data_IF_707604994309
#
_entry.id   IF_707604994309
#
_cell.length_a   1.000
_cell.length_b   1.000
_cell.length_c   1.000
_cell.angle_alpha   90.00
_cell.angle_beta   90.00
_cell.angle_gamma   90.00
#
_symmetry.space_group_name_H-M   'P 1'
#
loop_
_entity.id
_entity.type
_entity.pdbx_description
1 polymer ?
#
# COMPACT_ATOMS: atom_id res chain seq x y z
N UNK A 1 5.51 -1.70 -0.52
CA UNK A 1 6.62 -0.77 -0.47
C UNK A 1 6.63 -0.15 -1.72
N UNK A 2 5.34 -0.52 -2.27
CA UNK A 2 5.23 0.35 -4.24
C UNK A 2 4.52 1.36 -3.95
N UNK A 3 4.09 2.10 -2.76
CA UNK A 3 3.41 3.67 -3.00
C UNK A 3 4.49 4.63 -2.61
N UNK A 4 5.39 4.49 -1.77
CA UNK A 4 6.21 5.57 -1.15
C UNK A 4 7.59 5.71 -2.13
N UNK A 5 8.10 4.60 -2.89
CA UNK A 5 8.83 4.40 -3.50
C UNK A 5 8.81 5.38 -5.07
N UNK A 6 7.30 5.00 -5.67
CA UNK A 6 6.89 5.28 -7.11
C UNK A 6 6.76 7.08 -6.36
N UNK A 7 5.75 7.22 -5.56
CA UNK A 7 5.52 9.21 -5.11
C UNK A 7 7.04 9.62 -4.76
N UNK A 8 7.75 9.12 -4.13
CA UNK A 8 9.34 9.76 -3.57
C UNK A 8 9.68 10.23 -5.02
N UNK A 9 9.72 8.84 -5.93
CA UNK A 9 10.70 9.24 -7.33
C UNK A 9 10.43 9.83 -7.92
N UNK A 10 9.32 10.45 -7.99
CA UNK A 10 8.98 11.60 -9.08
C UNK A 10 9.36 12.98 -8.83
N UNK A 11 9.77 14.07 -9.87
CA UNK A 11 11.14 15.12 -9.32
C UNK A 11 9.95 16.00 -8.68
N UNK A 12 10.86 16.58 -7.58
CA UNK A 12 9.71 17.73 -6.87
C UNK A 12 11.01 19.13 -7.64
N UNK A 13 10.45 20.16 -6.95
CA UNK A 13 11.36 21.59 -7.83
C UNK A 13 11.96 21.77 -6.32
N UNK A 14 12.44 21.59 -5.92
CA UNK A 14 13.29 22.36 -4.86
C UNK A 14 14.58 21.00 -4.26
N UNK A 15 14.36 19.84 -4.07
CA UNK A 15 15.48 18.79 -4.17
C UNK A 15 15.74 17.78 -5.05
N UNK A 16 14.57 17.80 -6.48
CA UNK A 16 14.62 16.80 -7.37
C UNK A 16 14.35 15.74 -6.72
N UNK A 17 15.10 14.58 -6.78
CA UNK A 17 14.93 13.56 -6.55
C UNK A 17 14.74 13.08 -4.54
N UNK A 18 13.77 12.84 -4.07
CA UNK A 18 13.58 12.28 -2.92
C UNK A 18 14.32 10.60 -2.55
N UNK A 19 16.02 10.00 -2.60
CA UNK A 19 15.60 8.77 -2.59
C UNK A 19 15.72 8.11 -1.22
N UNK A 20 14.79 7.06 -1.02
CA UNK A 20 14.79 7.04 0.49
C UNK A 20 15.27 5.97 0.92
N UNK A 21 16.17 5.84 1.93
CA UNK A 21 16.63 4.85 2.62
C UNK A 21 15.66 3.85 3.41
N UNK A 22 15.42 2.82 2.97
CA UNK A 22 14.34 2.06 3.00
C UNK A 22 14.45 1.41 4.82
N UNK A 23 13.77 1.42 5.67
CA UNK A 23 13.97 0.79 7.05
C UNK A 23 12.55 -0.35 7.19
N UNK A 24 12.30 -1.50 6.13
CA UNK A 24 11.12 -1.61 6.85
C UNK A 24 10.95 -3.25 6.59
N UNK A 25 10.28 -3.88 7.53
CA UNK A 25 10.12 -5.87 7.88
C UNK A 25 8.58 -5.77 7.44
N UNK A 26 8.60 -7.16 7.08
CA UNK A 26 6.89 -7.48 7.61
C UNK A 26 7.08 -7.83 8.98
N UNK A 27 5.57 -6.87 9.19
CA UNK A 27 5.40 -7.37 10.64
C UNK A 27 6.35 -6.47 11.74
N UNK A 28 6.57 -5.11 11.39
CA UNK A 28 7.79 -4.09 12.03
C UNK A 28 6.43 -3.22 12.72
N UNK A 29 6.59 -3.07 13.96
CA UNK A 29 5.93 -2.16 14.92
C UNK A 29 6.67 -1.54 15.71
N UNK A 30 6.15 -0.38 15.76
CA UNK A 30 6.61 1.11 16.30
C UNK A 30 7.71 0.47 17.91
N UNK A 31 6.48 -0.19 18.32
CA UNK A 31 6.66 -0.46 20.15
C UNK A 31 8.16 -0.79 19.97
N UNK A 32 8.61 -1.88 19.07
CA UNK A 32 9.54 -2.43 19.31
C UNK A 32 10.95 -1.82 18.58
N UNK A 33 10.86 -0.93 17.56
CA UNK A 33 12.04 0.07 16.69
C UNK A 33 12.76 0.69 17.58
N UNK A 34 13.99 0.08 17.25
CA UNK A 34 14.79 1.34 18.44
C UNK A 34 14.63 1.21 20.27
N UNK A 35 13.80 0.63 20.69
CA UNK A 35 14.02 0.18 21.64
C UNK A 35 14.98 -0.61 22.44
N UNK A 36 15.52 -1.14 23.65
CA UNK A 36 16.44 -1.53 24.26
C UNK A 36 17.31 -2.94 23.82
N UNK A 37 16.35 -3.95 23.21
CA UNK A 37 16.31 -4.95 22.77
C UNK A 37 15.72 -4.83 21.05
N UNK A 38 15.77 -4.06 20.02
CA UNK A 38 15.18 -3.71 19.14
C UNK A 38 16.37 -4.52 17.89
N UNK A 39 16.22 -5.13 17.05
CA UNK A 39 16.99 -5.20 15.94
C UNK A 39 17.99 -4.22 15.00
N UNK A 40 19.15 -4.56 15.15
CA UNK A 40 20.27 -3.51 15.10
C UNK A 40 20.73 -3.01 13.51
N UNK A 41 19.16 -2.73 12.90
CA UNK A 41 18.94 -2.21 11.78
C UNK A 41 19.72 -0.29 11.64
N UNK A 42 19.69 -0.04 12.68
CA UNK A 42 20.44 1.71 12.94
C UNK A 42 21.78 1.09 13.17
N UNK A 43 22.58 0.59 13.48
CA UNK A 43 23.76 0.31 13.85
C UNK A 43 24.55 0.55 12.32
N UNK A 44 23.93 0.05 11.07
CA UNK A 44 24.38 0.34 10.12
C UNK A 44 24.35 1.83 9.52
N UNK A 45 23.08 2.62 10.08
CA UNK A 45 23.09 4.28 9.76
C UNK A 45 24.04 4.60 11.01
N UNK A 46 24.39 3.86 12.27
CA UNK A 46 25.06 4.96 12.87
C UNK A 46 26.53 4.64 12.68
N UNK A 47 26.97 3.35 11.91
CA UNK A 47 28.53 2.80 11.73
C UNK A 47 28.63 4.19 10.76
N UNK A 48 27.74 4.04 9.28
CA UNK A 48 28.43 5.46 8.47
C UNK A 48 28.21 6.40 8.71
N UNK A 49 27.40 6.69 10.02
CA UNK A 49 27.76 8.54 10.46
C UNK A 49 28.70 8.43 11.26
N UNK A 50 29.21 7.43 11.93
CA UNK A 50 30.45 8.00 12.85
C UNK A 50 31.31 7.67 12.33
N UNK A 51 32.08 6.99 10.75
CA UNK A 51 32.94 6.44 10.98
C UNK A 51 33.26 7.14 8.81
N UNK A 52 32.10 7.66 8.68
CA UNK A 52 32.17 7.78 6.87
C UNK A 52 31.36 9.16 6.51
N UNK A 53 30.71 9.45 7.30
CA UNK A 53 29.98 10.89 7.38
C UNK A 53 30.11 11.95 8.11
N UNK A 54 31.30 11.78 8.77
CA UNK A 54 31.69 13.01 9.43
C UNK A 54 30.59 13.41 10.64
N UNK A 55 30.33 12.31 11.49
CA UNK A 55 29.36 12.33 12.69
C UNK A 55 28.03 12.40 12.37
N UNK A 56 27.94 12.84 10.93
CA UNK A 56 26.20 13.87 10.16
C UNK A 56 25.38 12.04 10.15
N UNK A 57 23.87 12.17 10.67
CA UNK A 57 23.39 11.51 9.98
C UNK A 57 23.32 11.52 8.31
N UNK A 58 22.90 10.11 7.65
CA UNK A 58 22.94 9.78 6.08
C UNK A 58 21.89 10.68 5.96
N UNK A 59 20.97 11.08 6.08
CA UNK A 59 19.47 11.24 5.87
C UNK A 59 19.03 12.50 6.20
N UNK A 60 18.34 13.41 5.55
CA UNK A 60 17.81 14.60 5.59
C UNK A 60 16.53 14.96 7.13
N UNK A 61 15.74 13.55 6.73
CA UNK A 61 14.40 13.55 7.31
C UNK A 61 14.09 12.04 7.94
N UNK A 62 12.91 11.57 8.56
CA UNK A 62 12.50 10.96 8.52
C UNK A 62 11.08 10.16 8.13
N UNK A 63 10.24 9.70 7.42
CA UNK A 63 9.40 10.04 7.00
C UNK A 63 8.64 8.43 7.89
N UNK A 64 7.49 8.73 8.89
CA UNK A 64 7.40 7.66 9.68
C UNK A 64 6.01 6.93 9.16
N UNK A 65 5.70 5.94 8.39
CA UNK A 65 5.21 5.12 7.98
C UNK A 65 4.45 4.11 9.16
N UNK A 66 5.05 3.90 10.23
CA UNK A 66 5.02 2.80 11.03
C UNK A 66 3.58 2.85 12.17
N UNK A 67 3.19 2.28 13.31
CA UNK A 67 1.90 1.91 13.73
C UNK A 67 0.71 1.32 13.34
N UNK A 68 0.96 0.46 11.76
CA UNK A 68 -0.59 -0.42 11.84
C UNK A 68 -0.73 -1.57 12.70
N UNK A 69 0.85 -1.93 12.88
CA UNK A 69 0.68 -3.49 13.22
C UNK A 69 0.99 -3.91 14.57
N UNK A 70 1.13 -2.25 15.20
CA UNK A 70 1.00 -1.63 16.86
C UNK A 70 -0.39 -1.48 17.34
N UNK A 71 -1.25 -2.29 16.33
CA UNK A 71 -2.45 -2.12 16.39
C UNK A 71 -3.26 -2.85 18.17
N UNK A 72 -4.20 -2.01 18.59
CA UNK A 72 -5.31 -3.16 19.76
C UNK A 72 -6.36 -2.10 19.66
N UNK A 73 -7.05 -2.52 20.40
CA UNK A 73 -8.77 -1.98 20.82
C UNK A 73 -8.30 -0.78 21.62
N UNK A 74 -7.14 -1.13 22.26
CA UNK A 74 -6.96 -0.05 23.70
C UNK A 74 -6.44 1.89 22.67
N UNK A 75 -7.26 2.76 22.47
CA UNK A 75 -6.55 3.26 22.22
C UNK A 75 -5.18 4.38 22.50
N UNK A 76 -5.71 4.44 23.59
CA UNK A 76 -4.07 4.72 24.74
C UNK A 76 -2.93 4.24 24.33
N UNK A 77 -3.16 2.65 23.97
CA UNK A 77 -1.81 1.81 24.10
C UNK A 77 -1.44 1.79 22.62
N UNK A 78 -2.11 2.00 21.26
CA UNK A 78 -1.89 2.65 20.36
C UNK A 78 -0.90 3.40 19.83
N UNK A 79 -1.62 4.59 20.84
CA UNK A 79 -0.73 5.94 20.55
C UNK A 79 0.42 5.81 21.12
N UNK A 80 0.47 5.00 22.36
CA UNK A 80 2.11 5.24 23.14
C UNK A 80 3.23 4.66 22.49
N UNK A 81 2.53 3.13 21.56
CA UNK A 81 3.06 2.77 20.92
C UNK A 81 3.50 2.86 19.49
N UNK A 82 2.84 4.16 18.98
CA UNK A 82 2.78 4.74 17.59
C UNK A 82 3.95 5.91 17.78
N UNK A 83 3.67 6.81 19.21
CA UNK A 83 4.85 7.71 19.20
C UNK A 83 5.96 7.69 20.22
N UNK A 84 5.91 6.43 20.49
CA UNK A 84 7.37 5.81 21.63
C UNK A 84 8.66 6.13 20.13
N UNK A 85 8.48 5.69 18.48
CA UNK A 85 9.43 5.75 17.56
C UNK A 85 9.97 6.86 17.71
N UNK A 86 8.79 7.91 17.32
CA UNK A 86 9.65 9.22 17.06
C UNK A 86 9.87 9.93 18.15
N UNK A 87 10.22 9.50 19.42
CA UNK A 87 10.92 9.69 20.91
C UNK A 87 12.04 9.27 20.70
N UNK A 88 12.07 8.17 20.43
CA UNK A 88 13.25 7.23 20.51
C UNK A 88 14.40 7.48 19.51
N UNK A 89 13.29 7.93 17.96
CA UNK A 89 14.58 8.78 17.02
C UNK A 89 15.41 9.75 17.49
N UNK A 90 14.29 10.86 18.53
CA UNK A 90 14.62 12.74 18.77
C UNK A 90 15.54 12.33 19.72
N UNK A 91 15.83 11.06 20.98
CA UNK A 91 16.48 11.16 21.51
C UNK A 91 17.95 10.35 21.00
N UNK A 92 18.02 9.71 20.07
CA UNK A 92 18.98 8.76 19.60
C UNK A 92 20.03 10.30 18.19
N UNK A 93 18.74 10.75 17.50
CA UNK A 93 19.82 11.46 16.69
C UNK A 93 19.40 12.99 16.71
N UNK A 94 18.89 13.36 17.78
CA UNK A 94 18.99 14.86 18.25
C UNK A 94 17.57 15.53 18.42
N UNK A 95 16.89 16.15 19.32
CA UNK A 95 15.37 16.52 19.48
C UNK A 95 15.26 17.35 18.15
N UNK A 96 15.65 18.32 17.59
CA UNK A 96 15.61 18.95 16.04
C UNK A 96 15.21 17.88 15.19
N UNK A 97 15.57 16.43 15.42
CA UNK A 97 15.69 15.63 14.10
C UNK A 97 13.92 15.66 13.49
N UNK A 98 14.20 16.39 11.79
CA UNK A 98 12.84 16.21 11.15
C UNK A 98 11.72 15.25 10.75
N UNK A 99 10.64 15.33 11.26
CA UNK A 99 10.43 13.40 11.61
C UNK A 99 8.76 14.08 10.94
N UNK A 100 8.17 13.23 9.68
CA UNK A 100 7.05 13.65 9.05
C UNK A 100 6.59 12.10 8.97
N UNK A 101 5.03 12.40 9.93
CA UNK A 101 4.64 11.48 10.47
C UNK A 101 3.42 11.41 8.86
N UNK A 102 2.56 9.94 9.26
CA UNK A 102 1.65 9.38 8.61
C UNK A 102 0.54 8.78 9.33
N UNK A 103 -1.10 9.24 8.55
CA UNK A 103 -1.91 8.78 9.33
C UNK A 103 -1.85 6.86 8.35
N UNK A 104 -2.40 6.10 9.17
CA UNK A 104 -2.72 4.64 9.37
C UNK A 104 -4.11 4.53 8.29
N UNK A 105 -3.93 3.34 7.65
CA UNK A 105 -4.28 2.82 6.41
C UNK A 105 -4.96 1.55 7.42
N UNK A 106 -6.82 1.39 7.03
CA UNK A 106 -7.50 0.49 8.08
C UNK A 106 -7.28 -1.16 7.33
N UNK A 107 -7.39 -2.09 8.22
CA UNK A 107 -7.43 -2.81 7.61
C UNK A 107 -9.11 -3.65 7.14
N UNK A 108 -9.74 -4.10 6.07
CA UNK A 108 -10.49 -4.77 5.91
C UNK A 108 -10.84 -6.44 6.01
N UNK A 109 -12.34 -6.81 5.89
CA UNK A 109 -12.71 -8.05 5.43
C UNK A 109 -14.02 -7.96 4.05
N UNK A 110 -13.88 -9.03 3.16
CA UNK A 110 -14.89 -9.20 2.33
C UNK A 110 -15.56 -9.97 2.08
N UNK A 111 -17.18 -10.12 1.52
CA UNK A 111 -17.69 -11.29 1.56
C UNK A 111 -17.55 -11.59 0.20
N UNK A 112 -16.89 -11.00 -0.87
CA UNK A 112 -17.00 -11.13 -2.33
C UNK A 112 -15.46 -11.01 -2.49
N UNK A 113 -14.94 -11.27 -1.85
CA UNK A 113 -13.12 -11.02 -2.63
C UNK A 113 -12.88 -10.10 -2.77
N UNK A 114 -13.24 -8.44 -2.62
CA UNK A 114 -13.26 -7.42 -2.79
C UNK A 114 -13.43 -6.79 -3.86
N UNK A 115 -14.41 -7.37 -4.50
CA UNK A 115 -14.95 -7.00 -5.78
C UNK A 115 -15.96 -5.90 -6.04
N UNK A 116 -16.33 -5.76 -4.85
CA UNK A 116 -17.17 -4.00 -4.70
C UNK A 116 -17.17 -3.29 -3.55
N UNK A 117 -17.59 -2.18 -3.32
CA UNK A 117 -17.28 -1.15 -1.89
C UNK A 117 -18.40 -1.92 -1.29
N UNK A 118 -19.74 -2.13 -1.58
CA UNK A 118 -20.68 -3.10 -0.86
C UNK A 118 -20.11 -3.79 0.28
N UNK A 119 -19.24 -4.75 -0.70
CA UNK A 119 -18.46 -6.29 -0.30
C UNK A 119 -17.35 -5.87 1.03
N UNK A 120 -16.70 -4.96 1.19
CA UNK A 120 -16.18 -4.45 1.99
C UNK A 120 -16.99 -3.94 3.60
N UNK A 121 -16.42 -5.09 4.45
CA UNK A 121 -16.58 -4.55 6.36
C UNK A 121 -15.37 -4.24 7.02
N UNK A 122 -15.38 -3.16 8.00
CA UNK A 122 -14.34 -2.82 8.73
C UNK A 122 -14.48 -3.41 10.16
N UNK A 123 -13.95 -3.53 11.10
CA UNK A 123 -14.59 -3.90 12.72
C UNK A 123 -14.28 -2.14 13.01
N UNK A 124 -14.99 -2.39 14.09
CA UNK A 124 -14.88 -0.79 15.19
C UNK A 124 -13.04 -0.20 15.08
N UNK A 125 -12.37 -1.45 15.53
CA UNK A 125 -11.07 -1.21 15.36
C UNK A 125 -10.22 -0.40 13.98
N UNK A 126 -10.61 -0.64 13.02
CA UNK A 126 -10.10 -0.39 11.59
C UNK A 126 -11.08 0.59 11.04
N UNK A 127 -12.63 1.05 11.67
CA UNK A 127 -12.77 1.83 11.64
C UNK A 127 -12.49 3.57 11.54
N UNK A 128 -12.27 3.98 9.70
CA UNK A 128 -11.76 5.15 9.79
C UNK A 128 -12.17 6.22 9.98
N UNK A 129 -13.64 6.76 10.15
CA UNK A 129 -14.29 7.61 10.25
C UNK A 129 -14.78 7.56 12.19
N UNK A 130 -15.18 6.74 12.72
CA UNK A 130 -15.63 6.51 13.69
C UNK A 130 -14.76 5.62 15.18
N UNK A 131 -13.85 4.94 14.43
CA UNK A 131 -13.53 3.48 15.17
C UNK A 131 -12.46 4.58 15.84
N UNK A 132 -11.71 3.34 16.68
CA UNK A 132 -10.13 3.83 17.03
C UNK A 132 -8.88 4.06 16.47
N UNK A 133 -8.95 3.29 15.21
CA UNK A 133 -8.35 4.35 13.83
C UNK A 133 -8.38 5.43 13.67
N UNK A 134 -9.61 5.86 13.56
CA UNK A 134 -9.91 7.47 13.32
C UNK A 134 -9.46 8.33 14.80
N UNK A 135 -9.49 7.72 16.00
CA UNK A 135 -8.85 8.74 16.75
C UNK A 135 -7.56 8.70 16.79
N UNK A 136 -7.24 7.54 16.22
CA UNK A 136 -5.15 6.89 16.31
C UNK A 136 -4.95 8.45 15.22
N UNK A 137 -5.75 8.04 14.24
CA UNK A 137 -5.26 8.97 13.20
C UNK A 137 -5.55 10.43 13.26
N UNK A 138 -6.83 11.05 14.06
CA UNK A 138 -6.40 12.56 14.69
C UNK A 138 -5.30 12.78 15.49
N UNK A 139 -5.21 11.77 16.36
CA UNK A 139 -3.62 11.98 17.02
C UNK A 139 -2.85 12.12 16.33
N UNK A 140 -2.21 11.75 15.60
CA UNK A 140 -0.85 10.96 14.17
C UNK A 140 -1.11 12.84 14.00
N UNK A 141 -2.18 13.39 13.38
CA UNK A 141 -2.64 14.71 12.81
C UNK A 141 -2.57 15.64 13.58
N UNK A 142 -2.71 15.60 14.90
CA UNK A 142 -2.58 16.54 15.89
C UNK A 142 -0.90 16.67 16.53
N UNK A 143 -0.32 15.96 16.26
CA UNK A 143 1.07 14.83 16.89
C UNK A 143 2.15 16.09 16.93
N UNK A 144 3.03 16.84 17.92
CA UNK A 144 3.74 17.65 18.57
C UNK A 144 5.57 16.55 18.51
N UNK A 145 5.09 15.14 18.19
CA UNK A 145 5.82 14.62 17.77
C UNK A 145 6.79 14.56 15.99
N UNK A 146 5.42 14.81 15.73
CA UNK A 146 6.16 14.81 14.65
C UNK A 146 6.11 16.44 13.98
N UNK A 147 6.90 16.74 13.21
CA UNK A 147 7.36 18.06 12.40
C UNK A 147 6.07 18.65 11.00
N UNK A 148 6.08 17.89 10.64
CA UNK A 148 4.82 18.04 9.40
C UNK A 148 4.22 16.48 9.69
N UNK A 149 2.82 16.25 9.27
CA UNK A 149 1.62 14.89 8.79
C UNK A 149 1.53 14.84 7.40
N UNK A 150 1.12 13.89 7.00
CA UNK A 150 0.79 13.33 5.52
C UNK A 150 -0.21 12.79 5.86
N UNK A 151 -1.72 13.30 5.66
CA UNK A 151 -3.24 12.92 5.84
C UNK A 151 -3.05 11.74 4.22
N UNK A 152 -2.32 9.97 4.51
CA UNK A 152 -3.00 9.34 3.80
C UNK A 152 -4.42 8.48 3.33
N UNK A 153 -4.69 8.54 4.89
CA UNK A 153 -5.61 7.85 4.52
C UNK A 153 -6.63 7.88 3.52
N UNK A 154 -7.26 9.47 3.03
CA UNK A 154 -8.35 9.81 1.99
C UNK A 154 -7.82 9.40 1.09
N UNK A 155 -6.80 9.11 0.63
CA UNK A 155 -5.72 8.92 -0.67
C UNK A 155 -6.04 7.54 -1.00
N UNK A 156 -6.10 6.38 0.57
CA UNK A 156 -6.13 4.90 0.10
C UNK A 156 -7.69 4.84 0.31
N UNK A 157 -8.46 5.62 0.49
CA UNK A 157 -9.97 5.59 0.68
C UNK A 157 -10.91 5.30 -0.86
N UNK A 158 -12.20 4.45 -0.70
CA UNK A 158 -12.60 4.59 -1.92
C UNK A 158 -13.85 6.03 -2.15
N UNK A 159 -14.08 6.19 -2.76
CA UNK A 159 -15.00 7.82 -3.03
C UNK A 159 -16.20 7.86 -2.84
N UNK A 160 -16.68 6.05 -3.02
CA UNK A 160 -18.29 5.78 -2.44
C UNK A 160 -18.65 6.09 -1.40
N UNK A 161 -17.47 5.23 -0.30
CA UNK A 161 -17.53 5.04 0.99
C UNK A 161 -16.58 5.24 1.44
N UNK A 162 -16.33 6.49 2.54
CA UNK A 162 -14.62 6.69 2.91
C UNK A 162 -14.67 5.65 4.09
N UNK A 163 -15.79 4.81 4.41
CA UNK A 163 -15.18 3.52 5.57
C UNK A 163 -14.46 2.60 4.77
N UNK A 164 -14.06 2.58 3.47
CA UNK A 164 -13.87 1.05 3.01
C UNK A 164 -12.92 1.50 1.64
N UNK A 165 -12.04 0.64 1.42
CA UNK A 165 -10.79 0.60 0.39
C UNK A 165 -11.41 0.67 -0.64
N UNK A 166 -10.26 0.88 -1.46
CA UNK A 166 -10.40 0.64 -3.31
C UNK A 166 -10.79 -0.97 -3.60
N UNK A 167 -12.34 -1.08 -4.11
CA UNK A 167 -12.44 -2.36 -4.53
C UNK A 167 -12.23 -2.44 -6.32
N UNK A 168 -12.34 -3.96 -7.03
CA UNK A 168 -12.22 -3.93 -8.10
C UNK A 168 -12.72 -3.30 -8.78
N UNK A 169 -14.58 -3.47 -8.82
CA UNK A 169 -15.06 -2.53 -9.59
C UNK A 169 -14.91 -0.53 -9.84
N UNK A 170 -13.93 -0.32 -8.89
CA UNK A 170 -13.48 0.87 -9.37
C UNK A 170 -11.88 0.85 -10.37
N UNK A 171 -11.61 -0.29 -10.49
CA UNK A 171 -10.68 -0.33 -11.51
C UNK A 171 -11.20 -1.52 -13.13
N UNK A 172 -12.07 -1.06 -13.79
CA UNK A 172 -12.45 -1.67 -14.95
C UNK A 172 -11.34 -1.87 -15.62
N UNK A 173 -11.14 -3.30 -16.43
CA UNK A 173 -10.30 -3.55 -17.65
C UNK A 173 -10.42 -4.02 -18.89
N UNK A 174 -11.78 -4.09 -19.22
CA UNK A 174 -12.62 -3.99 -20.24
C UNK A 174 -12.95 -5.33 -19.90
N UNK A 175 -12.86 -6.03 -21.15
CA UNK A 175 -13.24 -7.66 -21.44
C UNK A 175 -12.04 -8.62 -21.27
N UNK A 176 -12.15 -10.01 -20.77
CA UNK A 176 -11.65 -11.00 -21.16
C UNK A 176 -12.04 -11.21 -22.62
N UNK A 177 -10.62 -11.14 -23.58
CA UNK A 177 -10.85 -11.41 -24.87
C UNK A 177 -10.94 -13.08 -25.52
N UNK A 178 -9.94 -13.80 -24.99
CA UNK A 178 -9.56 -15.24 -25.13
C UNK A 178 -9.58 -15.62 -24.07
N UNK A 179 -10.32 -17.04 -23.99
CA UNK A 179 -9.80 -17.91 -22.88
C UNK A 179 -8.51 -19.10 -23.20
N UNK A 180 -8.15 -19.59 -22.42
CA UNK A 180 -7.61 -20.77 -22.74
C UNK A 180 -8.13 -21.78 -23.85
N UNK A 181 -6.63 -22.52 -24.36
CA UNK A 181 -7.37 -23.47 -25.43
C UNK A 181 -8.17 -24.67 -24.91
N UNK A 182 -8.33 -25.21 -23.54
CA UNK A 182 -9.09 -26.21 -22.87
C UNK A 182 -9.80 -25.57 -22.11
N UNK A 183 -11.19 -26.05 -21.79
CA UNK A 183 -12.42 -25.22 -20.97
C UNK A 183 -13.08 -26.35 -20.76
N UNK A 184 -12.75 -27.29 -20.84
CA UNK A 184 -13.36 -28.49 -19.91
C UNK A 184 -13.69 -28.57 -18.29
N UNK A 185 -13.35 -27.69 -18.06
CA UNK A 185 -13.68 -27.73 -16.52
C UNK A 185 -12.87 -27.83 -15.43
N UNK A 186 -11.73 -28.58 -15.88
CA UNK A 186 -11.00 -29.68 -14.96
C UNK A 186 -9.61 -29.72 -15.48
N UNK A 187 -9.39 -29.25 -16.61
CA UNK A 187 -7.47 -29.35 -16.98
C UNK A 187 -7.45 -27.70 -16.85
N UNK A 188 -6.06 -28.00 -16.07
CA UNK A 188 -5.54 -26.41 -15.79
C UNK A 188 -4.88 -25.67 -17.15
N UNK A 189 -4.67 -24.55 -16.78
CA UNK A 189 -4.19 -23.91 -17.58
C UNK A 189 -3.60 -22.53 -17.37
N UNK A 190 -2.76 -21.83 -18.02
CA UNK A 190 -1.65 -20.78 -17.58
C UNK A 190 -1.85 -19.99 -18.47
N UNK A 191 -2.54 -19.94 -19.37
CA UNK A 191 -2.89 -18.18 -20.37
C UNK A 191 -3.82 -18.00 -20.28
N UNK A 192 -4.40 -16.52 -20.37
CA UNK A 192 -5.58 -16.28 -21.25
C UNK A 192 -5.07 -14.93 -22.04
N UNK A 193 -5.87 -14.37 -22.55
CA UNK A 193 -5.79 -13.12 -23.35
C UNK A 193 -6.42 -12.42 -23.60
N UNK A 194 -6.05 -10.84 -22.65
CA UNK A 194 -6.44 -9.62 -22.26
C UNK A 194 -6.00 -8.60 -23.30
N UNK A 195 -6.81 -7.32 -23.09
CA UNK A 195 -6.07 -6.08 -23.60
C UNK A 195 -4.51 -5.80 -23.20
N UNK A 196 -3.91 -5.73 -24.25
CA UNK A 196 -2.28 -5.34 -23.84
C UNK A 196 -2.30 -3.94 -22.94
N UNK A 197 -3.59 -3.14 -23.04
CA UNK A 197 -3.81 -2.45 -22.00
C UNK A 197 -3.21 -2.64 -20.09
N UNK A 198 -3.61 -3.89 -20.24
CA UNK A 198 -3.68 -4.26 -18.59
C UNK A 198 -1.87 -4.52 -18.15
N UNK A 199 -1.90 -3.63 -17.07
CA UNK A 199 -0.52 -4.05 -16.88
C UNK A 199 0.37 -5.07 -16.56
N UNK A 200 1.10 -5.67 -16.38
CA UNK A 200 1.75 -6.94 -15.67
C UNK A 200 2.19 -6.84 -14.49
N UNK A 201 2.28 -7.79 -13.61
CA UNK A 201 1.51 -7.77 -12.42
C UNK A 201 0.07 -7.81 -11.77
N UNK A 202 -0.46 -7.08 -12.72
CA UNK A 202 -1.98 -6.87 -12.33
C UNK A 202 -2.76 -8.33 -11.80
N UNK A 203 -3.65 -7.90 -10.35
CA UNK A 203 -4.16 -9.06 -10.11
C UNK A 203 -5.67 -9.03 -10.33
N UNK A 204 -5.95 -9.51 -11.55
CA UNK A 204 -7.55 -9.46 -12.08
C UNK A 204 -8.58 -10.24 -11.82
N UNK A 205 -9.71 -9.75 -11.38
CA UNK A 205 -10.65 -10.51 -11.37
C UNK A 205 -11.80 -10.58 -12.94
N UNK A 206 -12.31 -11.69 -13.02
CA UNK A 206 -13.60 -11.86 -13.75
C UNK A 206 -14.38 -12.78 -13.87
N UNK A 207 -15.49 -12.46 -13.93
CA UNK A 207 -16.25 -13.51 -13.81
C UNK A 207 -16.53 -14.55 -15.25
N UNK A 208 -16.40 -15.66 -14.80
CA UNK A 208 -16.14 -16.78 -15.23
C UNK A 208 -17.63 -17.87 -15.67
N UNK A 209 -18.65 -17.82 -14.73
CA UNK A 209 -20.17 -18.17 -14.87
C UNK A 209 -20.91 -16.84 -14.52
N UNK A 210 -22.03 -16.74 -14.86
CA UNK A 210 -22.96 -15.59 -14.62
C UNK A 210 -22.91 -15.47 -12.87
N UNK A 211 -22.72 -14.72 -12.23
CA UNK A 211 -22.70 -14.11 -10.38
C UNK A 211 -21.29 -14.95 -10.06
N UNK A 212 -20.41 -15.81 -10.71
CA UNK A 212 -19.25 -16.62 -10.32
C UNK A 212 -17.66 -16.01 -10.44
N UNK A 213 -17.14 -15.75 -10.03
CA UNK A 213 -16.51 -14.67 -10.08
C UNK A 213 -15.02 -15.71 -9.75
N UNK A 214 -13.45 -15.63 -10.22
CA UNK A 214 -12.45 -16.02 -9.88
C UNK A 214 -11.10 -14.63 -10.42
N UNK A 215 -10.14 -14.86 -9.44
CA UNK A 215 -9.08 -14.24 -9.85
C UNK A 215 -7.56 -14.92 -10.30
N UNK A 216 -7.05 -14.09 -10.87
CA UNK A 216 -5.19 -14.22 -11.66
C UNK A 216 -4.85 -13.31 -11.44
N UNK A 217 -3.28 -13.53 -11.02
CA UNK A 217 -2.21 -13.05 -10.80
C UNK A 217 -1.34 -12.84 -12.38
N UNK A 218 -1.00 -11.83 -12.56
CA UNK A 218 -0.11 -12.14 -14.35
C UNK A 218 1.03 -11.57 -14.12
N UNK A 219 1.89 -12.53 -14.83
CA UNK A 219 3.32 -13.00 -14.46
C UNK A 219 4.12 -12.83 -15.78
N UNK A 220 3.49 -13.09 -16.66
CA UNK A 220 3.84 -12.99 -18.12
C UNK A 220 3.39 -12.04 -19.51
N UNK A 221 4.05 -11.88 -20.27
CA UNK A 221 2.77 -11.18 -21.61
C UNK A 221 3.79 -11.35 -22.80
N UNK A 222 2.82 -11.67 -23.72
CA UNK A 222 3.12 -11.80 -25.02
C UNK A 222 2.54 -11.01 -26.01
N UNK A 223 2.82 -9.67 -26.19
CA UNK A 223 2.03 -8.71 -27.09
C UNK A 223 2.01 -9.19 -28.59
N UNK A 224 0.72 -9.00 -29.20
CA UNK A 224 -0.15 -9.62 -30.43
C UNK A 224 -0.11 -8.38 -31.56
N UNK A 225 0.00 -7.23 -30.87
CA UNK A 225 0.29 -6.69 -31.99
C UNK A 225 -0.83 -6.05 -32.50
N UNK A 226 -2.51 -6.51 -31.82
CA UNK A 226 -3.40 -5.95 -32.38
C UNK A 226 -4.34 -5.83 -31.22
N UNK A 227 -3.74 -4.93 -30.19
CA UNK A 227 -4.41 -4.13 -29.05
C UNK A 227 -4.66 -5.24 -27.85
N UNK A 228 -4.11 -6.62 -28.15
CA UNK A 228 -4.26 -7.60 -27.35
C UNK A 228 -3.07 -8.06 -26.68
N UNK A 229 -2.77 -8.84 -25.92
CA UNK A 229 -1.94 -9.60 -25.36
C UNK A 229 -1.92 -11.23 -24.76
N UNK A 230 -1.17 -11.95 -24.53
CA UNK A 230 -1.91 -13.26 -24.32
C UNK A 230 -0.71 -13.43 -22.68
N UNK A 231 -1.22 -13.30 -21.65
CA UNK A 231 -0.80 -13.57 -19.99
C UNK A 231 -0.58 -14.75 -19.58
N UNK A 232 0.22 -15.30 -19.36
CA UNK A 232 0.62 -16.17 -18.23
C UNK A 232 0.43 -15.62 -16.94
N UNK A 233 -0.72 -16.88 -16.30
CA UNK A 233 -0.93 -16.44 -14.89
C UNK A 233 -0.61 -17.30 -13.96
N UNK A 234 -0.42 -16.80 -12.58
CA UNK A 234 0.10 -17.53 -11.58
C UNK A 234 -0.73 -18.65 -10.58
N UNK A 235 -2.08 -18.52 -10.79
CA UNK A 235 -2.77 -19.21 -10.26
C UNK A 235 -3.71 -19.88 -11.40
N UNK A 236 -2.92 -21.36 -11.78
CA UNK A 236 -3.05 -22.03 -12.52
C UNK A 236 -4.11 -23.41 -12.00
N UNK A 237 -5.61 -22.98 -12.28
CA UNK A 237 -6.54 -23.40 -12.11
C UNK A 237 -7.49 -23.90 -12.88
N UNK A 238 -8.13 -25.40 -12.83
CA UNK A 238 -8.94 -25.36 -13.88
C UNK A 238 -10.58 -24.44 -13.90
N UNK A 239 -10.35 -23.42 -14.34
CA UNK A 239 -11.56 -23.07 -14.27
C UNK A 239 -12.10 -22.10 -15.89
N UNK A 240 -13.95 -22.56 -16.29
CA UNK A 240 -14.07 -22.16 -17.62
C UNK A 240 -14.05 -20.65 -17.69
N UNK A 241 -12.85 -20.03 -18.18
CA UNK A 241 -13.25 -18.05 -18.67
C UNK A 241 -13.96 -18.27 -19.74
N UNK A 242 -15.24 -17.94 -19.76
CA UNK A 242 -16.26 -16.84 -20.55
C UNK A 242 -15.17 -16.07 -21.46
N UNK A 243 -15.63 -16.07 -22.52
CA UNK A 243 -15.22 -15.03 -23.47
C UNK A 243 -16.08 -13.63 -23.77
N UNK A 244 -15.39 -12.52 -23.62
CA UNK A 244 -16.40 -11.57 -23.35
C UNK A 244 -16.96 -11.24 -21.81
N UNK A 245 -16.49 -11.74 -21.25
CA UNK A 245 -16.48 -11.60 -19.54
C UNK A 245 -15.91 -10.13 -18.94
N UNK A 246 -16.76 -9.81 -17.95
CA UNK A 246 -15.91 -8.48 -17.31
C UNK A 246 -14.97 -8.64 -16.40
N UNK A 247 -14.00 -7.87 -16.91
CA UNK A 247 -12.57 -8.06 -16.19
C UNK A 247 -12.43 -6.37 -15.23
N UNK A 248 -11.92 -6.77 -13.84
CA UNK A 248 -11.61 -6.22 -13.40
C UNK A 248 -9.87 -6.03 -12.81
N UNK A 249 -9.43 -5.09 -11.99
CA UNK A 249 -8.54 -4.75 -11.42
C UNK A 249 -8.37 -5.28 -10.06
N UNK A 250 -8.15 -5.71 -9.37
CA UNK A 250 -7.41 -5.76 -7.56
C UNK A 250 -7.12 -4.38 -7.47
N UNK A 251 -8.26 -4.13 -6.43
CA UNK A 251 -7.56 -2.70 -5.43
C UNK A 251 -6.36 -3.14 -4.30
N UNK A 252 -6.91 -4.56 -3.80
CA UNK A 252 -6.30 -4.87 -2.61
C UNK A 252 -5.87 -6.43 -2.66
N UNK A 253 -4.67 -6.67 -2.01
CA UNK A 253 -4.31 -7.98 -1.99
C UNK A 253 -5.56 -8.69 -1.05
N UNK A 254 -5.29 -10.17 -1.32
CA UNK A 254 -6.04 -11.27 -0.42
C UNK A 254 -6.26 -11.19 1.02
N UNK A 255 -5.24 -10.36 1.45
CA UNK A 255 -5.44 -9.86 2.70
C UNK A 255 -5.85 -9.09 3.17
N UNK A 256 -6.43 -8.46 2.34
CA UNK A 256 -7.06 -6.96 2.78
C UNK A 256 -6.09 -5.75 3.13
N UNK A 257 -5.01 -6.21 3.68
CA UNK A 257 -4.52 -5.41 4.17
C UNK A 257 -3.38 -4.90 3.62
N UNK A 258 -2.81 -5.18 2.30
CA UNK A 258 -1.89 -4.84 1.45
C UNK A 258 -2.94 -4.08 0.04
N UNK A 259 -2.47 -3.02 -0.53
CA UNK A 259 -2.44 -2.80 -1.72
C UNK A 259 -2.23 -3.63 -2.39
N UNK A 260 -3.04 -4.15 -3.93
CA UNK A 260 -2.77 -4.82 -5.18
C UNK A 260 -2.06 -3.39 -5.98
N UNK A 261 -1.89 -4.22 -7.03
CA UNK A 261 -1.13 -2.72 -8.14
C UNK A 261 -1.85 -1.39 -8.61
N UNK A 262 -3.18 -1.96 -8.92
CA UNK A 262 -4.53 -0.83 -9.08
C UNK A 262 -4.33 0.10 -7.85
N UNK A 263 -4.56 -0.66 -6.75
CA UNK A 263 -5.04 -0.01 -5.15
C UNK A 263 -3.76 0.73 -4.41
N UNK A 264 -2.10 0.77 -5.33
CA UNK A 264 -0.56 1.51 -5.59
C UNK A 264 -1.13 2.69 -6.00
N UNK A 265 -1.22 2.20 -7.48
CA UNK A 265 -1.36 3.40 -8.72
C UNK A 265 -2.29 4.32 -8.04
N UNK A 266 -3.66 3.77 -7.85
CA UNK A 266 -4.58 4.64 -7.19
C UNK A 266 -4.34 5.70 -6.09
N UNK A 267 -3.56 5.24 -4.97
CA UNK A 267 -2.85 5.72 -3.89
C UNK A 267 -1.79 7.09 -4.09
N UNK A 268 -1.04 6.75 -4.98
CA UNK A 268 0.09 7.19 -5.49
C UNK A 268 -0.23 8.18 -5.83
N UNK A 269 -1.24 8.16 -7.24
CA UNK A 269 -2.45 9.21 -8.32
C UNK A 269 -3.00 10.53 -6.90
N UNK A 270 -3.17 9.99 -6.21
CA UNK A 270 -3.99 10.87 -5.04
C UNK A 270 -3.49 11.68 -4.04
N UNK A 271 -2.11 11.51 -3.75
CA UNK A 271 -1.11 11.65 -2.62
C UNK A 271 -0.89 13.29 -3.06
N UNK A 272 -0.65 14.93 -3.26
CA UNK A 272 -0.61 15.82 -4.03
C UNK A 272 1.13 15.34 -4.06
N UNK A 273 1.81 16.22 -5.06
CA UNK A 273 3.44 16.00 -4.79
C UNK A 273 3.34 17.37 -3.94
N UNK A 274 2.35 18.67 -3.54
CA UNK A 274 2.90 19.89 -3.09
C UNK A 274 3.13 19.08 -1.57
N UNK A 275 2.88 17.80 -0.96
CA UNK A 275 3.10 17.24 -0.19
C UNK A 275 4.62 17.19 0.40
N UNK A 276 5.16 16.97 -0.68
CA UNK A 276 6.85 16.57 -0.40
C UNK A 276 7.61 18.18 0.42
N UNK A 277 6.72 19.35 0.07
CA UNK A 277 7.05 20.87 0.63
C UNK A 277 7.52 20.34 2.23
N UNK A 278 6.48 19.32 2.79
CA UNK A 278 6.88 19.22 4.41
C UNK A 278 7.96 18.18 4.90
N UNK A 279 8.76 17.95 4.20
CA UNK A 279 10.20 17.28 3.92
C UNK A 279 11.03 18.04 4.11
N UNK A 280 10.74 19.52 3.98
CA UNK A 280 12.24 20.41 4.33
C UNK A 280 11.98 21.04 5.15
N UNK A 281 13.11 21.15 6.18
CA UNK A 281 12.97 21.58 7.80
C UNK A 281 13.14 23.32 7.84
N UNK A 282 12.94 23.94 6.59
CA UNK A 282 13.60 25.46 6.67
C UNK A 282 12.77 25.82 5.51
N UNK A 283 11.44 25.43 5.16
CA UNK A 283 10.25 26.31 4.37
C UNK A 283 9.51 26.82 5.19
#
# INVERSE_FOLDING_TARGET
>A
MGIWRRWLDQRDPVWGSLIPVVMGVPGAHSEYELATNATKRWVMIDYIRDNFNGGKPIWTFVLDQSGRNDTTTTLSLWQSRKFGLPSRVKTRYGAGTHIVGMTLMPTFSSSDAGRSVAGYSVTTQWDPVSGTLASVNSSIKSSTWYNKVIDLLPAFMSDGDPRKGPAAELFPLGNVIGHPGNQDGTTNWDTIRLPSSVPLGSRVMFEYQPGLWTSRTLSGRTDRGDGTADYKVVEVLPTNVQDNATLLGHGMAPDFIHPALHGVLRTVSRIPQSEKSKFYPAA
#
